data_IF_656780047606
#
_entry.id   IF_656780047606
#
_cell.length_a   1.000
_cell.length_b   1.000
_cell.length_c   1.000
_cell.angle_alpha   90.00
_cell.angle_beta   90.00
_cell.angle_gamma   90.00
#
_symmetry.space_group_name_H-M   'P 1'
#
loop_
_entity.id
_entity.type
_entity.pdbx_description
1 polymer ?
#
# COMPACT_ATOMS: atom_id res chain seq x y z
N UNK A 1 7.09 1.53 20.10
CA UNK A 1 7.10 1.73 18.82
C UNK A 1 6.30 0.70 18.35
N UNK A 2 5.20 0.90 17.07
CA UNK A 2 5.08 -0.10 16.79
C UNK A 2 5.83 -0.76 15.58
N UNK A 3 5.24 -1.93 15.84
CA UNK A 3 5.91 -3.04 14.75
C UNK A 3 5.42 -3.24 13.42
N UNK A 4 4.03 -2.65 13.36
CA UNK A 4 3.41 -2.89 12.11
C UNK A 4 4.22 -2.62 10.78
N UNK A 5 4.66 -1.13 11.19
CA UNK A 5 5.33 -0.31 9.84
C UNK A 5 6.60 -1.59 9.51
N UNK A 6 7.02 -1.72 10.19
CA UNK A 6 7.99 -2.55 10.25
C UNK A 6 8.05 -4.13 9.70
N UNK A 7 6.78 -4.62 10.16
CA UNK A 7 6.32 -6.25 9.31
C UNK A 7 6.07 -5.89 7.83
N UNK A 8 5.36 -3.71 7.25
CA UNK A 8 5.13 -4.15 6.23
C UNK A 8 6.17 -3.76 5.40
N UNK A 9 7.36 -3.19 6.10
CA UNK A 9 8.39 -2.86 4.88
C UNK A 9 9.39 -4.23 4.46
N UNK A 10 9.12 -5.08 5.70
CA UNK A 10 9.72 -6.48 5.76
C UNK A 10 8.69 -7.55 4.41
N UNK A 11 7.62 -7.23 4.26
CA UNK A 11 6.77 -7.72 3.16
C UNK A 11 7.34 -7.56 2.25
N UNK A 12 7.28 -6.13 2.33
CA UNK A 12 7.69 -4.96 1.02
C UNK A 12 8.89 -5.43 0.53
N UNK A 13 10.07 -6.02 0.82
CA UNK A 13 11.11 -6.26 0.27
C UNK A 13 11.35 -7.35 -0.09
N UNK A 14 10.85 -8.57 1.16
CA UNK A 14 10.39 -9.90 0.23
C UNK A 14 9.98 -10.27 -1.08
N UNK A 15 8.71 -9.18 -1.34
CA UNK A 15 8.33 -8.78 -2.59
C UNK A 15 8.96 -9.14 -3.93
N UNK A 16 9.91 -7.86 -3.17
CA UNK A 16 11.00 -7.39 -4.13
C UNK A 16 12.06 -8.51 -5.14
N UNK A 17 12.73 -8.86 -3.43
CA UNK A 17 13.45 -9.94 -3.90
C UNK A 17 12.96 -11.20 -4.57
N UNK A 18 12.07 -11.63 -4.44
CA UNK A 18 11.30 -12.64 -5.21
C UNK A 18 11.01 -12.48 -6.49
N UNK A 19 10.65 -11.45 -6.84
CA UNK A 19 10.38 -11.22 -8.20
C UNK A 19 8.98 -10.87 -8.49
N UNK A 20 8.26 -10.69 -6.85
CA UNK A 20 6.63 -10.97 -6.51
C UNK A 20 6.18 -8.87 -6.52
N UNK A 21 5.24 -9.62 -6.75
CA UNK A 21 4.27 -7.69 -6.82
C UNK A 21 3.76 -7.40 -5.66
N UNK A 22 4.22 -6.48 -4.72
CA UNK A 22 3.70 -6.47 -3.43
C UNK A 22 2.34 -5.28 -3.65
N UNK A 23 1.11 -5.75 -2.93
CA UNK A 23 -0.08 -5.44 -3.19
C UNK A 23 -0.85 -5.29 -1.64
N UNK A 24 -0.99 -3.82 -1.34
CA UNK A 24 -1.70 -3.05 -0.28
C UNK A 24 -2.93 -3.59 -0.18
N UNK A 25 -3.78 -4.11 1.01
CA UNK A 25 -5.15 -4.04 1.36
C UNK A 25 -5.43 -2.79 2.20
N UNK A 26 -6.08 -1.97 2.25
CA UNK A 26 -6.32 -1.00 3.36
C UNK A 26 -7.99 -0.33 3.17
N UNK A 27 -8.41 -0.13 4.38
CA UNK A 27 -9.58 0.48 4.34
C UNK A 27 -9.08 1.83 3.94
N UNK A 28 -10.60 2.51 3.58
CA UNK A 28 -10.47 4.12 3.20
C UNK A 28 -11.15 4.21 4.58
N UNK A 29 -10.45 5.47 5.11
CA UNK A 29 -11.12 5.73 6.52
C UNK A 29 -10.67 7.07 6.66
N UNK A 30 -11.05 7.97 7.11
CA UNK A 30 -10.23 9.12 8.16
C UNK A 30 -9.48 9.91 7.30
N UNK A 31 -8.04 9.80 6.97
CA UNK A 31 -7.06 10.48 6.77
C UNK A 31 -6.77 9.89 5.51
N UNK A 32 -6.98 9.04 4.86
CA UNK A 32 -6.92 8.21 3.74
C UNK A 32 -7.14 9.11 2.96
N UNK A 33 -6.02 9.47 2.09
CA UNK A 33 -5.92 10.31 1.01
C UNK A 33 -5.87 9.63 -0.63
N UNK A 34 -6.93 9.49 -1.35
CA UNK A 34 -6.55 8.40 -2.39
C UNK A 34 -7.50 9.44 -3.70
N UNK A 35 -7.73 8.60 -4.78
CA UNK A 35 -8.43 10.05 -6.03
C UNK A 35 -9.92 9.51 -5.90
N UNK A 36 -10.57 10.31 -5.88
CA UNK A 36 -11.99 10.30 -5.52
C UNK A 36 -12.44 9.46 -6.41
N UNK A 37 -12.19 8.56 -7.79
CA UNK A 37 -12.88 8.13 -8.24
C UNK A 37 -12.76 7.19 -7.99
N UNK A 38 -11.83 6.14 -6.77
CA UNK A 38 -11.29 5.03 -5.98
C UNK A 38 -12.19 5.13 -4.64
N UNK A 39 -12.94 6.40 -4.35
CA UNK A 39 -13.43 6.48 -3.13
C UNK A 39 -14.99 5.78 -2.47
N UNK A 40 -14.92 5.11 -3.66
CA UNK A 40 -16.86 4.77 -3.58
C UNK A 40 -16.79 3.50 -3.22
N UNK A 41 -15.42 2.73 -2.26
CA UNK A 41 -15.44 1.20 -1.46
C UNK A 41 -15.27 1.86 -0.03
N UNK A 42 -15.10 0.87 0.58
CA UNK A 42 -14.50 0.51 2.09
C UNK A 42 -13.38 0.39 2.43
N UNK A 43 -13.18 -0.48 1.18
CA UNK A 43 -11.63 -1.43 0.74
C UNK A 43 -10.75 -1.14 -0.22
N UNK A 44 -9.50 -0.79 -0.16
CA UNK A 44 -8.99 -0.31 -1.90
C UNK A 44 -7.54 -1.53 -1.56
N UNK A 45 -7.38 -2.35 -2.84
CA UNK A 45 -5.92 -2.54 -3.07
C UNK A 45 -5.30 -2.04 -4.10
N UNK A 46 -3.74 -1.62 -3.59
CA UNK A 46 -3.02 -0.84 -4.59
C UNK A 46 -1.54 -1.98 -4.66
N UNK A 47 -1.20 -1.59 -6.03
CA UNK A 47 -0.09 -2.25 -6.51
C UNK A 47 1.17 -1.34 -6.09
N UNK A 48 1.76 -1.84 -4.87
CA UNK A 48 3.32 -1.00 -4.46
C UNK A 48 4.26 -1.12 -5.63
N UNK A 49 4.51 -1.90 -7.04
CA UNK A 49 5.56 -2.56 -7.14
C UNK A 49 6.05 -1.24 -8.08
N UNK A 50 7.41 -1.36 -7.81
CA UNK A 50 8.39 0.11 -8.26
C UNK A 50 8.54 0.59 -9.72
N UNK A 51 8.04 -0.08 -10.31
CA UNK A 51 7.66 0.31 -11.74
C UNK A 51 6.00 0.65 -11.90
N UNK A 52 5.16 0.58 -10.51
CA UNK A 52 4.04 1.28 -11.01
C UNK A 52 3.93 2.53 -9.78
N UNK A 53 4.85 2.81 -9.05
CA UNK A 53 4.77 3.73 -8.00
C UNK A 53 6.19 4.70 -7.97
N UNK A 54 5.80 5.28 -7.48
CA UNK A 54 7.30 6.55 -7.56
C UNK A 54 7.10 7.34 -5.22
N UNK A 55 8.31 7.08 -5.11
CA UNK A 55 7.99 8.03 -3.60
C UNK A 55 7.92 7.12 -2.60
N UNK A 56 8.05 5.71 -2.17
CA UNK A 56 7.31 5.17 -1.48
C UNK A 56 8.21 5.63 -0.52
N UNK A 57 6.97 5.90 0.77
CA UNK A 57 7.37 5.86 2.34
C UNK A 57 6.45 4.84 3.32
N UNK A 58 7.16 4.20 3.52
CA UNK A 58 6.51 3.42 4.86
C UNK A 58 6.93 3.61 6.42
N UNK A 59 5.91 4.30 7.36
CA UNK A 59 6.62 4.74 8.70
C UNK A 59 5.53 4.49 9.70
N UNK A 60 5.59 4.99 10.89
CA UNK A 60 4.47 4.76 11.62
C UNK A 60 3.33 5.93 11.10
N UNK A 61 3.17 6.62 10.55
CA UNK A 61 2.01 7.28 10.70
C UNK A 61 1.12 6.47 9.17
N UNK A 62 2.17 5.88 8.72
CA UNK A 62 1.25 5.07 7.43
C UNK A 62 2.29 4.82 6.15
N UNK A 63 1.70 5.03 5.14
CA UNK A 63 2.19 4.63 3.60
C UNK A 63 1.71 5.39 2.87
N UNK A 64 3.05 6.19 1.97
CA UNK A 64 2.90 7.38 1.09
C UNK A 64 3.61 7.01 0.01
N UNK A 65 2.79 7.59 -0.82
CA UNK A 65 3.63 7.75 -2.30
C UNK A 65 2.31 7.97 -3.27
N UNK A 66 3.35 8.18 -4.95
CA UNK A 66 2.89 8.72 -5.83
C UNK A 66 2.56 7.47 -6.67
N UNK A 67 1.01 7.58 -7.24
CA UNK A 67 1.04 6.43 -8.00
C UNK A 67 0.40 7.51 -9.48
N UNK A 68 0.14 6.57 -10.69
CA UNK A 68 -0.93 7.20 -11.78
C UNK A 68 -2.10 6.37 -11.48
N UNK A 69 -3.30 7.17 -12.19
CA UNK A 69 -4.81 6.77 -12.32
C UNK A 69 -5.52 7.68 -13.17
N UNK A 70 -5.99 7.05 -14.04
CA UNK A 70 -6.09 7.32 -15.47
C UNK A 70 -5.61 8.62 -16.18
N UNK A 71 -4.17 7.96 -16.24
CA UNK A 71 -3.21 8.84 -16.55
C UNK A 71 -2.70 10.11 -15.88
N UNK A 72 -2.87 10.51 -14.53
CA UNK A 72 -2.63 11.33 -13.75
C UNK A 72 -1.90 10.62 -12.65
N UNK A 73 -1.29 11.88 -12.16
CA UNK A 73 -0.12 11.52 -10.75
C UNK A 73 -1.10 11.96 -9.47
N UNK A 74 -1.44 11.03 -8.68
CA UNK A 74 -1.93 11.52 -7.19
C UNK A 74 -0.97 10.94 -6.55
N UNK A 75 -0.92 11.69 -5.00
CA UNK A 75 -0.49 11.50 -4.19
C UNK A 75 -1.58 10.68 -3.17
N UNK A 76 -0.98 9.56 -3.09
CA UNK A 76 -1.46 9.09 -2.06
C UNK A 76 -1.21 8.45 -0.77
N UNK A 77 -2.19 8.85 0.83
CA UNK A 77 -1.61 8.54 1.65
C UNK A 77 -2.55 6.81 1.91
N UNK A 78 -2.07 6.05 3.21
CA UNK A 78 -2.92 4.99 3.69
C UNK A 78 -1.97 5.35 5.14
N UNK A 79 -3.30 5.47 5.92
CA UNK A 79 -3.04 5.60 7.88
C UNK A 79 -2.36 4.28 8.01
N UNK A 80 -1.44 3.91 9.14
CA UNK A 80 -0.98 2.52 9.29
C UNK A 80 -2.27 1.85 9.97
N UNK A 81 -3.36 2.62 10.51
CA UNK A 81 -4.02 2.06 11.09
C UNK A 81 -5.37 0.83 10.63
N UNK A 82 -5.24 1.84 8.92
CA UNK A 82 -6.12 1.46 7.95
C UNK A 82 -5.71 0.82 7.38
N UNK A 83 -4.36 0.00 7.39
CA UNK A 83 -3.51 -1.33 6.65
C UNK A 83 -4.32 -2.92 7.32
N UNK A 84 -4.69 -3.31 6.43
CA UNK A 84 -5.50 -4.61 6.51
C UNK A 84 -4.62 -5.48 6.19
N UNK A 85 -3.68 -5.23 5.12
CA UNK A 85 -2.32 -6.62 4.65
C UNK A 85 -1.42 -6.00 3.55
N UNK A 86 -1.01 -6.40 3.96
CA UNK A 86 0.53 -6.34 2.00
C UNK A 86 0.76 -8.05 2.05
N UNK A 87 1.30 -8.12 0.72
CA UNK A 87 0.99 -9.58 0.62
C UNK A 87 1.38 -9.86 -1.60
N UNK A 88 2.07 -10.34 -1.80
CA UNK A 88 2.70 -10.73 -2.90
C UNK A 88 0.95 -11.82 -3.71
N UNK A 89 0.91 -10.31 -4.75
CA UNK A 89 -0.09 -10.83 -6.00
C UNK A 89 0.07 -12.22 -6.77
N UNK A 90 0.96 -12.93 -6.85
CA UNK A 90 1.32 -13.96 -7.53
C UNK A 90 0.72 -15.01 -6.93
N UNK A 91 0.96 -15.06 -5.28
CA UNK A 91 0.37 -16.03 -4.16
C UNK A 91 -0.51 -15.74 -3.55
N UNK A 92 -0.47 -14.65 -3.08
CA UNK A 92 -1.42 -14.49 -2.04
C UNK A 92 -0.72 -14.07 -0.76
N UNK A 93 0.81 -14.93 -0.83
CA UNK A 93 1.13 -15.42 0.73
C UNK A 93 1.91 -13.51 0.96
N UNK A 94 1.76 -13.30 2.87
CA UNK A 94 2.16 -12.16 3.38
C UNK A 94 1.10 -11.73 4.45
N UNK A 95 1.62 -10.88 5.01
CA UNK A 95 1.03 -10.76 6.51
C UNK A 95 -0.34 -9.69 6.55
N UNK A 96 -1.55 -10.15 7.22
CA UNK A 96 -2.71 -9.60 7.13
C UNK A 96 -3.07 -9.17 8.65
N UNK A 97 -3.92 -7.95 9.24
CA UNK A 97 -3.74 -7.17 10.56
C UNK A 97 -5.20 -7.29 11.10
#
# INVERSE_FOLDING_TARGET
MDKKSYLIRAIYDWCIDNDSSPYILSLIEGKTLIPESLSGSKEIVLNLSPQSIQNLYIDEEGISFKGRFNGKLFNIFLPLSSVLGIYAKESGDGIFF
#
